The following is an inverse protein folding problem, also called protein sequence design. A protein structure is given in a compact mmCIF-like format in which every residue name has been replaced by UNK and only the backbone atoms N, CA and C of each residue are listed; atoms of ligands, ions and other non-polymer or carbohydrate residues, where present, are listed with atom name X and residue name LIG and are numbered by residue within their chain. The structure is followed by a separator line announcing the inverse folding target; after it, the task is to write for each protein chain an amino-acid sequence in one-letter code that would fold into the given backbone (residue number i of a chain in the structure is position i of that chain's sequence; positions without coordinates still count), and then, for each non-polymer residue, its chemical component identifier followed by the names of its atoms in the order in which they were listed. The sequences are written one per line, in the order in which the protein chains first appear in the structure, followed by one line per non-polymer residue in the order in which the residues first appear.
data_IF_523425881271
#
_entry.id   IF_523425881271
#
_cell.length_a   1.000
_cell.length_b   1.000
_cell.length_c   1.000
_cell.angle_alpha   90.00
_cell.angle_beta   90.00
_cell.angle_gamma   90.00
#
_symmetry.space_group_name_H-M   'P 1'
#
loop_
_entity.id
_entity.type
_entity.pdbx_description
1 polymer ?
#
# COMPACT_ATOMS: atom_id res chain seq x y z
N UNK A 1 43.19 -13.40 24.07
CA UNK A 1 42.55 -12.37 23.70
C UNK A 1 42.70 -11.20 22.66
N UNK A 2 42.00 -10.87 21.46
CA UNK A 2 42.52 -10.37 20.37
C UNK A 2 41.86 -8.65 20.71
N UNK A 3 42.55 -7.91 21.66
CA UNK A 3 41.92 -6.56 21.57
C UNK A 3 41.72 -5.86 20.76
N UNK A 4 40.43 -5.84 19.86
CA UNK A 4 40.18 -5.18 18.81
C UNK A 4 40.82 -3.42 18.87
N UNK A 5 41.62 -2.49 18.78
CA UNK A 5 41.79 -1.64 19.24
C UNK A 5 40.51 -0.29 18.25
N UNK A 6 40.01 0.17 18.93
CA UNK A 6 38.79 0.81 18.27
C UNK A 6 39.90 2.08 17.61
N UNK A 7 39.44 2.63 16.54
CA UNK A 7 39.72 3.77 15.91
C UNK A 7 39.63 4.91 16.77
N UNK A 8 40.24 5.93 16.53
CA UNK A 8 40.25 7.38 16.92
C UNK A 8 39.27 8.20 16.14
N UNK A 9 38.92 9.05 16.76
CA UNK A 9 38.16 9.92 16.02
C UNK A 9 39.04 10.59 14.61
N UNK A 10 39.66 10.93 14.65
CA UNK A 10 40.63 11.86 13.48
C UNK A 10 41.01 10.79 12.75
N UNK A 11 41.12 9.40 12.69
CA UNK A 11 41.64 8.52 11.80
C UNK A 11 40.33 7.94 11.06
N UNK A 12 38.97 8.43 11.94
CA UNK A 12 37.59 8.33 11.05
C UNK A 12 37.21 9.06 10.00
N UNK A 13 37.31 10.07 10.61
CA UNK A 13 37.41 11.44 9.57
C UNK A 13 38.52 11.59 8.20
N UNK A 14 39.88 11.11 8.70
CA UNK A 14 40.71 11.06 7.58
C UNK A 14 40.09 9.36 6.82
N UNK A 15 39.64 8.68 6.85
CA UNK A 15 39.27 7.87 6.26
C UNK A 15 38.31 8.22 5.17
N UNK A 16 37.09 8.78 6.10
CA UNK A 16 35.62 9.66 5.25
C UNK A 16 35.91 10.52 4.37
N UNK A 17 37.49 11.22 4.66
CA UNK A 17 37.39 12.15 3.37
C UNK A 17 38.45 11.52 2.75
N UNK A 18 39.08 10.90 2.74
CA UNK A 18 40.20 10.33 1.47
C UNK A 18 39.05 9.27 0.59
N UNK A 19 38.36 9.01 1.42
CA UNK A 19 37.17 8.00 0.51
C UNK A 19 36.06 8.79 -0.46
N UNK A 20 35.86 9.96 -0.01
CA UNK A 20 35.21 10.95 -0.62
C UNK A 20 35.20 11.16 -1.90
N UNK A 21 34.59 11.24 -2.87
CA UNK A 21 34.75 11.18 -4.11
C UNK A 21 34.93 10.27 -5.15
N UNK A 22 36.19 8.99 -4.60
CA UNK A 22 36.73 7.88 -4.59
C UNK A 22 35.57 6.79 -5.54
N UNK A 23 35.41 6.49 -7.03
CA UNK A 23 34.53 5.84 -7.49
C UNK A 23 35.23 4.40 -7.43
N UNK A 24 34.59 3.24 -6.42
CA UNK A 24 35.26 2.21 -6.05
C UNK A 24 35.75 1.11 -7.62
N UNK A 25 36.95 0.21 -7.96
CA UNK A 25 37.27 0.32 -9.53
C UNK A 25 36.31 -0.76 -9.42
N UNK A 26 35.79 -1.45 -8.48
CA UNK A 26 34.48 -2.61 -8.86
C UNK A 26 33.34 -1.93 -9.42
N UNK A 27 33.09 -0.49 -9.09
CA UNK A 27 31.51 -0.35 -9.23
C UNK A 27 31.25 -0.18 -10.91
N UNK A 28 30.11 -0.99 -11.24
CA UNK A 28 29.40 -1.10 -11.95
C UNK A 28 30.46 -2.47 -13.23
N UNK A 29 31.04 -3.06 -12.48
CA UNK A 29 32.09 -4.37 -13.31
C UNK A 29 30.92 -5.68 -12.92
N UNK A 30 30.54 -5.54 -14.30
CA UNK A 30 29.89 -7.23 -14.48
C UNK A 30 30.53 -8.43 -14.11
N UNK A 31 30.60 -9.41 -13.61
CA UNK A 31 31.00 -10.47 -13.15
C UNK A 31 30.67 -11.29 -14.15
N UNK A 32 31.86 -12.43 -14.37
CA UNK A 32 31.16 -13.15 -15.31
C UNK A 32 30.73 -14.52 -14.63
N UNK A 33 29.84 -15.20 -15.60
CA UNK A 33 29.15 -16.04 -15.15
C UNK A 33 29.25 -17.61 -14.70
N UNK A 34 30.88 -17.70 -14.59
CA UNK A 34 31.43 -19.03 -13.77
C UNK A 34 31.79 -18.02 -12.29
N UNK A 35 32.23 -17.06 -12.13
CA UNK A 35 32.11 -16.06 -11.24
C UNK A 35 31.24 -15.96 -9.86
N UNK A 36 29.89 -16.16 -10.60
CA UNK A 36 28.77 -15.78 -10.40
C UNK A 36 28.22 -17.25 -9.63
N UNK A 37 28.19 -18.02 -10.43
CA UNK A 37 28.47 -19.75 -10.13
C UNK A 37 29.52 -20.04 -9.22
N UNK A 38 30.30 -20.09 -9.08
CA UNK A 38 31.35 -19.84 -7.98
C UNK A 38 31.12 -19.70 -6.69
N UNK A 39 30.98 -18.14 -6.77
CA UNK A 39 30.13 -16.80 -5.44
C UNK A 39 28.83 -17.69 -4.93
N UNK A 40 28.17 -18.36 -5.79
CA UNK A 40 26.34 -18.72 -5.57
C UNK A 40 26.91 -20.14 -4.87
N UNK A 41 27.94 -21.21 -5.45
CA UNK A 41 28.19 -22.19 -4.29
C UNK A 41 28.84 -22.50 -3.09
N UNK A 42 29.65 -21.27 -3.24
CA UNK A 42 30.39 -21.05 -2.03
C UNK A 42 29.45 -20.75 -0.58
N UNK A 43 28.80 -19.92 -1.26
CA UNK A 43 26.90 -19.57 -0.33
C UNK A 43 26.27 -20.25 0.23
N UNK A 44 26.32 -21.81 -0.52
CA UNK A 44 25.51 -22.60 -0.86
C UNK A 44 26.04 -23.09 0.59
N UNK A 45 27.02 -23.97 -0.02
CA UNK A 45 27.59 -24.40 0.86
C UNK A 45 28.48 -23.89 2.41
N UNK A 46 28.45 -22.24 2.22
CA UNK A 46 29.10 -22.07 4.00
C UNK A 46 28.10 -21.32 4.19
N UNK A 47 26.29 -21.20 4.46
CA UNK A 47 25.34 -20.18 4.43
C UNK A 47 25.79 -19.56 5.65
N UNK A 48 25.81 -18.29 5.99
CA UNK A 48 25.48 -17.76 7.66
C UNK A 48 24.22 -18.30 8.07
N UNK A 49 24.68 -19.55 8.94
CA UNK A 49 23.79 -20.05 9.53
C UNK A 49 23.62 -19.26 10.63
N UNK A 50 24.16 -18.14 11.31
CA UNK A 50 24.56 -18.02 12.62
C UNK A 50 23.01 -17.12 13.12
N UNK A 51 22.62 -16.40 12.31
CA UNK A 51 20.91 -15.64 12.41
C UNK A 51 19.75 -16.90 11.87
N UNK A 52 19.95 -17.66 11.00
CA UNK A 52 18.70 -18.35 10.44
C UNK A 52 17.97 -18.60 11.98
N UNK A 53 16.98 -18.21 11.49
CA UNK A 53 16.37 -19.09 12.88
C UNK A 53 15.80 -18.41 14.22
N UNK A 54 17.27 -17.50 14.64
CA UNK A 54 16.93 -17.01 15.52
C UNK A 54 16.38 -16.20 15.82
N UNK A 55 15.49 -15.88 17.08
CA UNK A 55 15.21 -14.57 17.57
C UNK A 55 15.89 -13.61 17.64
N UNK A 56 16.05 -12.47 17.39
CA UNK A 56 16.50 -11.40 18.06
C UNK A 56 16.56 -10.91 19.47
N UNK A 57 16.97 -10.09 19.87
CA UNK A 57 16.97 -10.56 21.69
C UNK A 57 16.16 -9.01 21.60
N UNK A 58 15.35 -9.29 22.55
CA UNK A 58 13.73 -8.58 22.94
C UNK A 58 14.41 -7.10 22.68
N UNK A 59 15.27 -6.96 23.44
CA UNK A 59 16.04 -5.79 24.23
C UNK A 59 15.96 -5.18 22.86
N UNK A 60 16.96 -5.68 21.71
CA UNK A 60 17.34 -4.84 20.39
C UNK A 60 16.19 -4.15 19.56
N UNK A 61 15.29 -5.53 19.66
CA UNK A 61 13.83 -5.00 18.83
C UNK A 61 13.15 -3.51 19.63
N UNK A 62 13.13 -3.51 21.06
CA UNK A 62 12.43 -2.47 21.57
C UNK A 62 13.66 -1.72 20.92
N UNK A 63 14.44 -1.39 21.41
CA UNK A 63 15.38 -0.05 21.41
C UNK A 63 15.14 0.35 19.49
N UNK A 64 15.20 -1.22 18.95
CA UNK A 64 15.11 -0.09 16.78
C UNK A 64 13.45 0.43 16.65
N UNK A 65 12.38 -0.16 17.99
CA UNK A 65 11.39 0.39 17.43
C UNK A 65 11.30 1.48 18.09
N UNK A 66 11.84 1.81 19.20
CA UNK A 66 12.00 3.08 20.03
C UNK A 66 12.58 4.10 19.09
N UNK A 67 13.73 4.16 18.32
CA UNK A 67 14.40 4.71 17.61
C UNK A 67 13.61 5.23 15.93
N UNK A 68 12.63 4.06 15.86
CA UNK A 68 12.16 3.98 14.68
C UNK A 68 10.31 4.98 14.70
N UNK A 69 10.08 4.98 15.98
CA UNK A 69 8.99 5.47 16.33
C UNK A 69 9.01 7.16 16.75
N UNK A 70 10.76 7.58 16.71
CA UNK A 70 10.75 9.02 17.09
C UNK A 70 11.27 9.72 15.29
N UNK A 71 11.92 8.77 14.82
CA UNK A 71 12.27 9.11 13.45
C UNK A 71 11.25 10.02 12.72
N UNK A 72 11.05 11.08 12.28
CA UNK A 72 10.56 11.68 11.23
C UNK A 72 11.56 12.12 10.12
N UNK A 73 10.93 11.75 8.84
CA UNK A 73 11.77 12.30 7.40
C UNK A 73 11.42 13.35 7.31
N UNK A 74 12.31 13.81 6.57
CA UNK A 74 12.76 15.73 6.12
C UNK A 74 11.32 15.70 5.12
N UNK A 75 10.75 17.06 5.12
CA UNK A 75 10.07 17.51 4.37
C UNK A 75 10.11 16.75 2.30
N UNK A 76 11.14 16.84 2.40
CA UNK A 76 12.46 17.16 1.10
C UNK A 76 11.71 15.38 0.75
N UNK A 77 12.27 15.02 2.29
CA UNK A 77 12.36 13.16 2.02
C UNK A 77 11.45 13.07 1.67
N UNK A 78 10.62 13.28 2.42
CA UNK A 78 9.13 12.58 2.11
C UNK A 78 8.16 13.23 0.77
N UNK A 79 8.65 14.27 -0.04
CA UNK A 79 8.00 14.86 -1.11
C UNK A 79 8.55 13.57 -2.23
N UNK A 80 10.06 13.67 -1.78
CA UNK A 80 10.51 12.15 -3.17
C UNK A 80 9.59 10.55 -2.76
N UNK A 81 9.64 10.12 -1.61
CA UNK A 81 8.95 9.22 -1.64
C UNK A 81 7.70 9.35 -1.92
N UNK A 82 7.08 10.11 -2.19
CA UNK A 82 5.56 10.59 -2.21
C UNK A 82 5.18 10.77 -4.21
N UNK A 83 6.11 11.05 -4.44
CA UNK A 83 6.26 11.48 -6.26
C UNK A 83 6.80 9.72 -6.70
N UNK A 84 7.84 9.30 -6.29
CA UNK A 84 8.47 7.94 -6.59
C UNK A 84 7.11 6.59 -6.46
N UNK A 85 6.30 7.03 -5.50
CA UNK A 85 4.69 6.35 -5.41
C UNK A 85 3.55 6.31 -6.08
N UNK A 86 3.83 7.50 -6.62
CA UNK A 86 2.51 7.77 -8.31
C UNK A 86 2.98 7.47 -9.87
N UNK A 87 2.25 7.22 -10.41
CA UNK A 87 1.86 7.36 -11.72
C UNK A 87 3.64 6.67 -12.24
N UNK A 88 3.86 7.30 -13.31
CA UNK A 88 5.49 6.91 -14.37
C UNK A 88 6.05 6.24 -13.10
N UNK A 89 6.23 7.14 -11.98
CA UNK A 89 7.03 6.71 -11.62
C UNK A 89 7.24 5.87 -10.96
N UNK A 90 6.00 4.78 -10.54
CA UNK A 90 5.99 3.64 -9.65
C UNK A 90 7.09 2.50 -10.72
N UNK A 91 7.24 1.63 -10.33
CA UNK A 91 7.98 0.47 -11.44
C UNK A 91 6.83 -0.59 -11.78
N UNK A 92 5.79 -0.45 -11.45
CA UNK A 92 4.80 -1.44 -11.91
C UNK A 92 3.62 -0.56 -12.57
N UNK A 93 3.88 0.75 -13.24
CA UNK A 93 2.68 1.40 -13.90
C UNK A 93 2.24 1.03 -14.92
N UNK A 94 1.39 1.17 -15.23
CA UNK A 94 0.61 0.16 -16.41
C UNK A 94 0.17 1.41 -17.32
N UNK A 95 0.30 2.55 -17.60
CA UNK A 95 -0.07 3.66 -18.34
C UNK A 95 -1.43 4.47 -17.80
N UNK A 96 -1.90 3.86 -16.36
CA UNK A 96 -2.95 4.56 -15.47
C UNK A 96 -4.32 3.76 -15.65
N UNK A 97 -3.90 2.42 -16.61
CA UNK A 97 -5.10 1.28 -16.26
C UNK A 97 -6.23 1.11 -15.29
N UNK A 98 -6.32 2.07 -14.36
CA UNK A 98 -7.66 2.10 -13.41
C UNK A 98 -8.65 2.27 -13.40
N UNK A 99 -9.71 0.48 -13.64
CA UNK A 99 -10.83 0.28 -14.22
C UNK A 99 -11.47 1.81 -13.72
N UNK A 100 -12.87 2.17 -14.45
CA UNK A 100 -13.66 3.32 -14.30
C UNK A 100 -14.33 2.94 -12.70
N UNK A 101 -15.02 1.75 -12.73
CA UNK A 101 -16.04 1.22 -11.42
C UNK A 101 -14.71 1.93 -10.37
N UNK A 102 -13.31 1.81 -10.40
CA UNK A 102 -12.47 1.85 -9.57
C UNK A 102 -12.16 3.52 -9.38
N UNK A 103 -12.71 4.55 -10.37
CA UNK A 103 -12.13 5.80 -9.89
C UNK A 103 -13.36 6.14 -9.65
N UNK A 104 -14.61 5.96 -10.01
CA UNK A 104 -15.88 6.43 -9.43
C UNK A 104 -16.23 5.83 -7.65
N UNK A 105 -15.88 5.02 -6.96
CA UNK A 105 -16.04 4.00 -6.04
C UNK A 105 -14.88 5.41 -4.88
N UNK A 106 -13.82 5.66 -5.79
CA UNK A 106 -12.72 6.55 -4.65
C UNK A 106 -13.35 8.35 -5.10
N UNK A 107 -14.38 8.71 -5.53
CA UNK A 107 -14.65 10.17 -6.03
C UNK A 107 -15.03 10.44 -4.30
N UNK A 108 -14.87 11.48 -4.60
CA UNK A 108 -15.43 12.33 -3.36
C UNK A 108 -17.07 12.15 -3.31
N UNK A 109 -17.18 12.38 -4.15
CA UNK A 109 -18.86 12.09 -4.66
C UNK A 109 -19.62 10.65 -3.78
N UNK A 110 -18.86 9.42 -4.17
CA UNK A 110 -19.14 8.55 -3.30
C UNK A 110 -18.82 8.48 -2.12
N UNK A 111 -17.89 8.88 -1.52
CA UNK A 111 -17.55 9.02 -0.09
C UNK A 111 -18.70 10.23 0.15
N UNK A 112 -19.67 10.83 -0.24
CA UNK A 112 -20.86 11.45 0.21
C UNK A 112 -21.62 10.80 0.12
N UNK A 113 -22.40 10.41 -1.09
CA UNK A 113 -23.41 9.06 -1.12
C UNK A 113 -23.33 8.47 -0.18
N UNK A 114 -22.29 7.47 -0.10
CA UNK A 114 -21.86 6.73 1.16
C UNK A 114 -22.36 7.10 2.50
N UNK A 115 -21.79 8.42 2.81
CA UNK A 115 -22.09 8.94 3.96
C UNK A 115 -23.57 9.22 4.41
N UNK A 116 -24.01 9.57 2.89
CA UNK A 116 -25.62 10.29 3.35
C UNK A 116 -26.55 8.61 3.33
N UNK A 117 -26.08 7.62 2.90
CA UNK A 117 -26.91 6.25 2.92
C UNK A 117 -26.84 6.13 4.38
N UNK A 118 -25.29 5.90 4.85
CA UNK A 118 -25.50 5.35 6.38
C UNK A 118 -25.84 6.48 7.20
N UNK A 119 -25.84 7.56 6.98
CA UNK A 119 -26.72 8.30 7.85
C UNK A 119 -28.31 8.40 7.92
N UNK A 120 -28.65 8.12 6.73
CA UNK A 120 -30.61 8.04 6.75
C UNK A 120 -30.90 6.23 7.56
N UNK A 121 -29.43 5.37 7.09
CA UNK A 121 -29.95 4.35 7.96
C UNK A 121 -29.38 4.16 9.14
N UNK A 122 -28.93 5.48 9.64
CA UNK A 122 -28.33 5.23 11.34
C UNK A 122 -27.45 4.47 11.38
N UNK A 123 -26.50 4.36 10.90
CA UNK A 123 -25.49 3.68 10.67
C UNK A 123 -25.86 1.81 10.93
N UNK A 124 -26.88 1.55 10.56
CA UNK A 124 -27.64 -0.11 10.87
C UNK A 124 -27.44 -0.20 9.98
N UNK A 125 -27.75 -2.13 9.98
CA UNK A 125 -27.36 -2.79 8.90
C UNK A 125 -29.51 -2.93 8.45
N UNK A 126 -29.58 -3.00 7.47
CA UNK A 126 -31.11 -2.76 6.73
C UNK A 126 -31.43 -4.14 6.88
N UNK A 127 -30.73 -4.99 6.98
CA UNK A 127 -30.88 -6.44 6.84
C UNK A 127 -30.97 -7.61 8.29
N UNK A 128 -30.31 -7.20 9.16
CA UNK A 128 -30.08 -8.17 10.39
C UNK A 128 -30.29 -6.74 12.07
N UNK A 129 -30.55 -5.59 11.13
CA UNK A 129 -30.46 -4.59 12.56
C UNK A 129 -29.28 -4.31 13.44
N UNK A 130 -27.86 -5.07 12.90
CA UNK A 130 -26.72 -4.65 13.53
C UNK A 130 -26.32 -3.34 13.64
N UNK A 131 -25.96 -2.83 14.38
CA UNK A 131 -25.78 -1.17 14.41
C UNK A 131 -24.19 -1.23 14.18
N UNK A 132 -23.21 -0.06 13.48
CA UNK A 132 -22.22 0.03 13.42
C UNK A 132 -21.12 -1.45 12.85
N UNK A 133 -19.93 -1.65 12.99
CA UNK A 133 -18.85 -2.57 12.77
C UNK A 133 -18.58 -2.36 11.51
N UNK A 134 -18.63 -3.52 10.55
CA UNK A 134 -17.99 -3.40 9.04
C UNK A 134 -19.27 -3.01 8.08
N UNK A 135 -19.78 -2.28 7.97
CA UNK A 135 -20.79 -1.81 6.93
C UNK A 135 -20.38 -1.17 5.17
N UNK A 136 -21.08 -1.74 4.77
CA UNK A 136 -21.34 -1.41 3.21
C UNK A 136 -22.21 -0.49 2.44
N UNK A 137 -21.88 0.31 1.97
CA UNK A 137 -23.37 1.12 1.15
C UNK A 137 -23.51 0.26 0.18
N UNK A 138 -24.84 -0.62 0.04
CA UNK A 138 -24.77 -1.60 -0.98
C UNK A 138 -26.03 -0.56 -2.26
N UNK A 139 -25.64 -0.48 -3.87
CA UNK A 139 -26.56 0.08 -4.49
C UNK A 139 -27.61 -1.32 -4.67
N UNK A 140 -29.16 -1.08 -4.54
CA UNK A 140 -30.21 -1.43 -4.79
C UNK A 140 -30.41 -2.19 -6.19
N UNK A 141 -30.13 -0.98 -7.09
CA UNK A 141 -30.22 -1.12 -8.60
C UNK A 141 -28.78 -1.10 -8.50
N UNK A 142 -28.32 -2.38 -9.36
CA UNK A 142 -26.56 -2.79 -9.64
C UNK A 142 -26.39 -1.92 -10.43
N UNK A 143 -24.93 -1.46 -9.67
CA UNK A 143 -24.21 0.05 -10.37
C UNK A 143 -23.84 -0.02 -11.59
N UNK A 144 -23.70 -1.42 -11.82
CA UNK A 144 -23.29 -1.53 -13.15
C UNK A 144 -24.18 -1.64 -14.11
N UNK A 145 -25.38 -2.26 -13.54
CA UNK A 145 -26.80 -1.73 -14.65
C UNK A 145 -27.07 -0.14 -14.59
N UNK A 146 -26.80 0.44 -13.92
CA UNK A 146 -26.40 2.40 -14.08
C UNK A 146 -25.36 2.73 -14.51
N UNK A 147 -24.74 1.88 -14.69
CA UNK A 147 -23.51 2.37 -16.08
C UNK A 147 -23.37 2.46 -17.29
N UNK A 148 -24.02 0.92 -17.62
CA UNK A 148 -24.67 0.36 -18.88
C UNK A 148 -25.97 1.18 -19.30
N UNK A 149 -27.14 1.26 -18.87
CA UNK A 149 -28.22 1.87 -19.16
C UNK A 149 -28.25 3.50 -19.46
N UNK A 150 -27.13 4.18 -18.65
CA UNK A 150 -26.94 5.22 -19.06
C UNK A 150 -25.48 5.91 -20.01
N UNK A 151 -25.23 4.98 -20.69
CA UNK A 151 -24.01 4.75 -21.34
C UNK A 151 -22.93 5.37 -20.98
N UNK A 152 -22.66 5.17 -19.64
CA UNK A 152 -21.15 5.78 -18.95
C UNK A 152 -20.49 5.30 -19.24
N UNK A 153 -18.85 5.93 -19.96
CA UNK A 153 -17.80 5.58 -20.44
C UNK A 153 -16.38 6.48 -19.31
N UNK A 154 -17.04 7.66 -19.01
CA UNK A 154 -16.32 8.71 -18.22
C UNK A 154 -16.18 8.74 -17.04
N UNK A 155 -15.21 8.66 -15.87
CA UNK A 155 -15.65 9.60 -14.54
C UNK A 155 -16.64 10.93 -14.49
N UNK A 156 -16.32 11.70 -15.78
CA UNK A 156 -17.54 12.73 -15.87
C UNK A 156 -18.47 13.03 -16.04
N UNK A 157 -19.16 11.76 -16.63
CA UNK A 157 -20.26 10.98 -17.13
C UNK A 157 -20.98 10.60 -15.53
N UNK A 158 -19.69 9.52 -15.28
CA UNK A 158 -20.74 9.09 -13.99
C UNK A 158 -20.80 10.19 -12.90
N UNK A 159 -20.25 11.21 -12.71
CA UNK A 159 -20.38 12.25 -11.26
C UNK A 159 -21.18 13.12 -11.75
N UNK A 160 -21.64 13.26 -12.99
CA UNK A 160 -23.17 13.99 -14.09
C UNK A 160 -24.22 13.53 -13.60
N UNK A 161 -24.18 11.75 -13.06
CA UNK A 161 -25.10 10.84 -13.72
C UNK A 161 -25.90 10.56 -12.13
N UNK A 162 -26.60 11.65 -12.20
CA UNK A 162 -27.73 11.79 -10.48
C UNK A 162 -28.07 10.29 -10.27
N UNK A 163 -28.36 9.05 -10.90
CA UNK A 163 -28.92 8.19 -10.77
C UNK A 163 -27.67 7.05 -10.04
N UNK A 164 -26.49 7.06 -9.87
CA UNK A 164 -25.59 6.78 -9.19
C UNK A 164 -25.75 7.21 -7.87
N UNK A 165 -26.34 8.48 -7.45
CA UNK A 165 -26.27 9.41 -6.17
C UNK A 165 -27.47 9.54 -5.18
N UNK A 166 -28.51 8.70 -6.15
CA UNK A 166 -29.31 8.45 -5.52
C UNK A 166 -29.51 7.71 -3.94
N UNK A 167 -29.72 8.36 -3.36
CA UNK A 167 -29.75 7.76 -1.70
C UNK A 167 -30.99 6.74 -1.54
N UNK A 168 -32.06 6.62 -2.27
CA UNK A 168 -32.70 6.04 -2.03
C UNK A 168 -32.90 4.29 -2.77
N UNK A 169 -31.81 5.03 -3.41
CA UNK A 169 -31.10 3.64 -4.20
C UNK A 169 -29.72 2.54 -3.82
N UNK A 170 -29.98 3.22 -2.27
CA UNK A 170 -28.44 3.04 -1.24
C UNK A 170 -29.48 2.30 -0.37
N UNK A 171 -28.52 1.18 0.55
CA UNK A 171 -28.46 0.33 1.82
C UNK A 171 -27.38 -0.12 2.30
N UNK A 172 -27.67 0.37 3.27
CA UNK A 172 -26.18 0.06 4.26
C UNK A 172 -26.83 -1.77 5.05
N UNK A 173 -25.61 -1.92 4.44
CA UNK A 173 -25.23 -3.48 5.18
C UNK A 173 -24.13 -3.85 5.74
N UNK A 174 -24.42 -4.71 6.77
CA UNK A 174 -23.20 -5.59 7.04
C UNK A 174 -22.40 -6.21 6.34
N UNK A 175 -20.87 -6.76 6.26
CA UNK A 175 -20.54 -7.49 5.49
C UNK A 175 -21.12 -8.80 5.25
N UNK A 176 -20.90 -9.51 5.86
CA UNK A 176 -21.67 -10.74 6.28
C UNK A 176 -23.36 -11.00 5.29
N UNK A 177 -23.83 -10.16 5.42
CA UNK A 177 -25.26 -9.44 4.88
C UNK A 177 -24.92 -8.99 3.45
N UNK A 178 -23.90 -8.56 3.21
CA UNK A 178 -23.86 -8.05 1.30
C UNK A 178 -23.13 -8.74 1.26
N UNK A 179 -22.67 -9.58 1.59
CA UNK A 179 -21.63 -11.12 0.46
C UNK A 179 -23.08 -12.03 0.53
N UNK A 180 -24.21 -12.51 1.03
CA UNK A 180 -25.78 -12.86 0.69
C UNK A 180 -26.40 -12.13 -0.50
N UNK A 181 -26.54 -10.94 -0.37
CA UNK A 181 -27.02 -10.55 -1.70
C UNK A 181 -25.94 -10.60 -2.73
N UNK A 182 -24.56 -11.07 -3.10
CA UNK A 182 -24.16 -10.95 -4.20
C UNK A 182 -24.36 -12.28 -4.58
N UNK A 183 -24.96 -13.02 -4.51
CA UNK A 183 -25.21 -14.70 -4.16
C UNK A 183 -27.45 -14.40 -4.94
N UNK A 184 -27.61 -13.18 -4.75
CA UNK A 184 -28.59 -13.21 -5.16
C UNK A 184 -29.74 -13.40 -4.61
N UNK A 185 -29.85 -13.24 -3.02
CA UNK A 185 -30.81 -13.53 -2.13
C UNK A 185 -31.59 -12.70 -1.62
N UNK A 186 -31.26 -11.23 -1.86
CA UNK A 186 -31.57 -9.97 -1.79
C UNK A 186 -31.66 -8.85 -2.53
N UNK A 187 -32.98 -7.84 -3.03
CA UNK A 187 -32.14 -6.73 -3.68
C UNK A 187 -31.25 -6.75 -4.80
N UNK A 188 -31.77 -7.83 -5.60
CA UNK A 188 -31.40 -8.05 -6.54
C UNK A 188 -32.32 -7.53 -7.84
#
# INVERSE_FOLDING_TARGET
MVIMKKFTKQHRENLSKSAKGKKNSQWGRKWSNERKLKASARMKENPIKHWLGKKQPKEMVKKRMFFKKNYKHSKETIEKISRARRGKYRWNWKGGITPLTKQIRKSPQYKQWRSNVYQRDNWTCQTCNNRGGNLEAHHIKKFYKILKENKIKTLEEALKCKKLWDINNGVTLCKDCHELTKKGKKYD
#
